data_IF_095924474050
#
_entry.id   IF_095924474050
#
_cell.length_a   1.000
_cell.length_b   1.000
_cell.length_c   1.000
_cell.angle_alpha   90.00
_cell.angle_beta   90.00
_cell.angle_gamma   90.00
#
_symmetry.space_group_name_H-M   'P 1'
#
loop_
_entity.id
_entity.type
_entity.pdbx_description
1 polymer ?
#
# COMPACT_ATOMS: atom_id res chain seq x y z
N UNK A 1 -28.89 8.43 24.14
CA UNK A 1 -28.17 8.69 25.36
C UNK A 1 -27.37 8.38 25.47
N UNK A 2 -26.18 7.19 25.13
CA UNK A 2 -24.73 7.12 25.24
C UNK A 2 -24.00 8.26 24.18
N UNK A 3 -24.88 8.22 23.45
CA UNK A 3 -24.07 9.81 22.31
C UNK A 3 -24.21 11.24 22.76
N UNK A 4 -25.09 11.70 23.73
CA UNK A 4 -25.92 13.00 24.19
C UNK A 4 -24.92 12.83 25.33
N UNK A 5 -24.32 11.68 26.27
CA UNK A 5 -23.69 11.68 27.09
C UNK A 5 -22.91 12.20 26.80
N UNK A 6 -21.51 11.27 25.61
CA UNK A 6 -20.26 11.32 25.27
C UNK A 6 -20.68 12.97 25.02
N UNK A 7 -21.07 13.60 24.35
CA UNK A 7 -21.20 14.86 23.95
C UNK A 7 -21.16 16.08 24.49
N UNK A 8 -21.69 15.89 26.12
CA UNK A 8 -21.02 16.10 27.05
C UNK A 8 -19.47 16.80 27.86
N UNK A 9 -18.71 15.12 27.54
CA UNK A 9 -17.49 15.43 27.81
C UNK A 9 -16.64 15.69 26.49
N UNK A 10 -17.12 15.85 25.08
CA UNK A 10 -16.43 16.53 24.01
C UNK A 10 -16.71 18.30 24.35
N UNK A 11 -17.46 18.38 24.47
CA UNK A 11 -17.33 20.10 25.41
C UNK A 11 -17.01 20.38 26.48
N UNK A 12 -16.75 19.53 27.57
CA UNK A 12 -15.84 19.72 28.76
C UNK A 12 -14.64 19.50 27.95
N UNK A 13 -13.97 18.84 27.13
CA UNK A 13 -12.59 18.60 26.74
C UNK A 13 -12.35 20.10 25.56
N UNK A 14 -13.17 20.38 25.24
CA UNK A 14 -12.97 21.33 23.99
C UNK A 14 -12.42 20.55 22.82
N UNK A 15 -13.01 19.19 22.80
CA UNK A 15 -13.27 18.72 21.31
C UNK A 15 -13.74 18.83 20.38
N UNK A 16 -14.44 18.68 19.24
CA UNK A 16 -15.15 18.99 18.19
C UNK A 16 -16.16 17.68 18.46
N UNK A 17 -17.19 17.95 18.06
CA UNK A 17 -18.03 16.80 18.51
C UNK A 17 -18.50 16.13 16.93
N UNK A 18 -18.00 14.92 17.74
CA UNK A 18 -17.83 14.57 16.13
C UNK A 18 -18.54 12.26 16.71
N UNK A 19 -19.37 12.09 15.98
CA UNK A 19 -19.59 10.79 16.10
C UNK A 19 -18.38 9.69 16.28
N UNK A 20 -17.92 8.64 17.20
CA UNK A 20 -17.11 7.74 16.79
C UNK A 20 -17.60 6.41 15.62
N UNK A 21 -16.16 6.99 15.01
CA UNK A 21 -16.24 5.71 13.93
C UNK A 21 -16.13 4.76 13.75
N UNK A 22 -16.63 3.57 13.58
CA UNK A 22 -16.01 2.25 13.72
C UNK A 22 -15.59 1.78 12.52
N UNK A 23 -14.15 1.38 12.96
CA UNK A 23 -13.58 0.73 12.07
C UNK A 23 -14.06 -0.75 10.99
N UNK A 24 -13.93 -0.31 9.80
CA UNK A 24 -14.33 -1.93 9.02
C UNK A 24 -13.64 -2.40 8.58
N UNK A 25 -13.45 -3.82 8.74
CA UNK A 25 -12.41 -4.81 8.16
C UNK A 25 -11.97 -4.70 6.93
N UNK A 26 -13.30 -4.37 6.30
CA UNK A 26 -12.62 -4.45 4.63
C UNK A 26 -12.65 -3.19 3.88
N UNK A 27 -12.25 -2.38 4.51
CA UNK A 27 -12.10 -0.47 3.83
C UNK A 27 -10.82 -0.31 4.84
N UNK A 28 -9.94 -0.71 4.51
CA UNK A 28 -8.16 -0.40 5.22
C UNK A 28 -8.18 1.34 4.54
N UNK A 29 -8.19 1.84 3.81
CA UNK A 29 -8.08 3.43 3.72
C UNK A 29 -9.22 3.80 4.88
N UNK A 30 -10.23 3.32 5.42
CA UNK A 30 -11.08 4.00 6.37
C UNK A 30 -10.66 3.82 7.77
N UNK A 31 -9.43 3.04 8.60
CA UNK A 31 -8.60 3.03 9.12
C UNK A 31 -7.58 3.78 10.09
N UNK A 32 -7.14 4.44 9.45
CA UNK A 32 -6.26 6.19 9.36
C UNK A 32 -7.36 6.76 9.69
N UNK A 33 -8.58 7.46 8.97
CA UNK A 33 -9.61 8.38 9.38
C UNK A 33 -10.36 8.08 11.13
N UNK A 34 -9.97 6.74 11.08
CA UNK A 34 -10.91 6.15 12.40
C UNK A 34 -9.89 6.04 13.56
N UNK A 35 -8.41 6.19 13.52
CA UNK A 35 -7.84 6.71 14.20
C UNK A 35 -7.22 7.86 14.49
N UNK A 36 -7.30 9.02 13.70
CA UNK A 36 -7.42 10.00 13.83
C UNK A 36 -8.65 10.64 14.83
N UNK A 37 -9.85 10.12 14.35
CA UNK A 37 -10.86 10.08 15.07
C UNK A 37 -10.69 10.11 16.95
N UNK A 38 -10.05 8.71 16.94
CA UNK A 38 -9.98 8.06 18.37
C UNK A 38 -9.23 9.17 19.00
N UNK A 39 -7.83 9.26 18.22
CA UNK A 39 -6.70 10.01 18.78
C UNK A 39 -7.19 11.26 19.28
N UNK A 40 -8.18 12.03 18.47
CA UNK A 40 -8.55 13.54 18.90
C UNK A 40 -9.33 13.31 19.90
N UNK A 41 -10.07 12.35 20.04
CA UNK A 41 -11.84 11.91 20.98
C UNK A 41 -10.81 11.40 22.38
N UNK A 42 -9.30 11.22 22.33
CA UNK A 42 -9.12 10.26 23.63
C UNK A 42 -9.07 10.85 25.13
N UNK A 43 -9.00 12.20 25.12
CA UNK A 43 -9.51 13.05 26.51
C UNK A 43 -10.84 12.75 26.91
N UNK A 44 -11.88 13.40 26.08
CA UNK A 44 -13.25 12.86 26.66
C UNK A 44 -13.82 11.22 26.75
N UNK A 45 -13.18 10.52 25.85
CA UNK A 45 -13.35 9.10 25.34
C UNK A 45 -12.85 7.94 26.65
N UNK A 46 -11.64 8.80 27.84
CA UNK A 46 -10.92 8.39 28.74
C UNK A 46 -11.80 8.92 30.11
N UNK A 47 -12.17 9.96 29.71
CA UNK A 47 -13.36 10.73 30.77
C UNK A 47 -14.63 9.79 31.02
N UNK A 48 -15.12 9.56 29.98
CA UNK A 48 -16.78 9.38 29.69
C UNK A 48 -16.20 7.56 30.08
N UNK A 49 -15.51 7.06 30.10
CA UNK A 49 -15.44 5.36 30.19
C UNK A 49 -14.81 4.95 31.18
N UNK A 50 -14.73 6.06 31.84
CA UNK A 50 -13.50 6.41 33.13
C UNK A 50 -14.78 5.75 34.24
N UNK A 51 -16.37 6.00 34.26
CA UNK A 51 -16.97 5.74 35.17
C UNK A 51 -18.16 4.65 34.50
N UNK A 52 -17.56 4.23 33.41
CA UNK A 52 -18.87 3.20 32.60
C UNK A 52 -18.38 2.19 32.35
N UNK A 53 -16.86 1.90 32.27
CA UNK A 53 -16.27 0.40 31.72
C UNK A 53 -15.16 0.12 32.81
N UNK A 54 -15.04 -0.24 33.78
CA UNK A 54 -13.46 -0.48 34.05
C UNK A 54 -12.59 -1.33 33.24
N UNK A 55 -12.89 -2.02 32.34
CA UNK A 55 -11.86 -2.82 31.03
C UNK A 55 -11.62 -1.21 30.18
N UNK A 56 -12.21 -0.48 29.84
CA UNK A 56 -12.32 0.40 28.89
C UNK A 56 -11.29 1.74 29.48
N UNK A 57 -11.36 1.85 30.87
CA UNK A 57 -10.68 2.41 31.78
C UNK A 57 -9.30 1.89 31.70
N UNK A 58 -9.32 0.91 32.01
CA UNK A 58 -7.97 0.54 32.00
C UNK A 58 -7.00 0.74 30.92
N UNK A 59 -7.65 0.07 29.28
CA UNK A 59 -7.20 0.13 28.43
C UNK A 59 -7.05 2.32 27.70
N UNK A 60 -7.75 2.52 28.32
CA UNK A 60 -7.55 4.26 27.63
C UNK A 60 -6.75 5.34 28.62
N UNK A 61 -6.25 4.60 29.83
CA UNK A 61 -5.78 4.82 31.08
C UNK A 61 -3.99 4.34 30.45
N UNK A 62 -4.15 3.15 29.83
CA UNK A 62 -2.75 2.98 29.77
C UNK A 62 -1.90 3.68 28.79
N UNK A 63 -0.58 4.17 29.12
CA UNK A 63 -0.27 5.14 28.22
C UNK A 63 0.42 3.93 27.19
N UNK A 64 0.78 2.40 26.79
CA UNK A 64 1.22 2.15 26.19
C UNK A 64 0.19 1.45 24.88
N UNK A 65 -1.46 1.65 25.22
CA UNK A 65 -2.70 1.68 24.25
C UNK A 65 -2.80 3.02 23.51
N UNK A 66 -2.15 3.96 24.46
CA UNK A 66 -1.71 5.86 23.25
C UNK A 66 -1.02 5.64 22.43
N UNK A 67 0.14 4.77 22.89
CA UNK A 67 1.05 4.42 21.88
C UNK A 67 1.43 4.19 20.43
N UNK A 68 0.66 2.80 20.91
CA UNK A 68 -0.05 2.45 20.15
C UNK A 68 -0.50 2.45 19.04
N UNK A 69 -1.65 3.60 19.36
CA UNK A 69 -2.26 3.99 18.32
C UNK A 69 -1.84 5.48 17.57
N UNK A 70 -0.51 6.00 18.26
CA UNK A 70 -0.11 6.87 17.32
C UNK A 70 0.83 6.08 16.41
N UNK A 71 1.48 4.84 16.91
CA UNK A 71 2.29 4.27 15.74
C UNK A 71 1.60 3.63 14.81
N UNK A 72 0.18 3.25 14.75
CA UNK A 72 -0.57 2.92 13.93
C UNK A 72 -1.25 4.06 13.03
N UNK A 73 -1.34 5.04 13.21
CA UNK A 73 -1.92 6.36 12.76
C UNK A 73 -0.26 6.58 12.16
N UNK A 74 0.63 6.33 12.35
CA UNK A 74 1.65 6.47 11.78
C UNK A 74 2.38 6.07 10.79
N UNK A 75 1.92 4.50 10.54
CA UNK A 75 2.20 3.65 10.22
C UNK A 75 1.47 3.24 8.57
N UNK A 76 0.13 3.62 8.71
CA UNK A 76 -0.83 3.38 8.16
C UNK A 76 -0.81 3.84 6.39
N UNK A 77 -0.34 5.48 6.50
CA UNK A 77 -0.30 6.22 5.23
C UNK A 77 0.89 5.29 4.58
N UNK A 78 1.75 4.21 5.10
CA UNK A 78 2.24 3.37 4.37
C UNK A 78 1.71 2.46 3.39
N UNK A 79 0.65 1.87 4.09
CA UNK A 79 0.12 0.86 2.84
C UNK A 79 -1.44 1.79 2.21
N UNK A 80 -1.48 3.02 3.00
CA UNK A 80 -2.53 3.89 1.82
C UNK A 80 -2.49 3.91 0.49
N UNK A 81 -0.77 4.35 0.19
CA UNK A 81 -0.34 3.99 -0.94
C UNK A 81 -0.09 2.97 -1.79
N UNK A 82 -0.26 2.09 -1.31
CA UNK A 82 -0.85 0.81 -2.26
C UNK A 82 -1.40 0.48 -1.89
N UNK A 83 -2.64 0.55 -0.91
CA UNK A 83 -4.36 0.50 -1.45
C UNK A 83 -4.90 1.28 -1.99
N UNK A 84 -4.44 2.71 -2.35
CA UNK A 84 -5.08 3.68 -3.53
C UNK A 84 -4.67 3.14 -4.87
N UNK A 85 -3.79 2.66 -4.93
CA UNK A 85 -3.25 2.23 -6.07
C UNK A 85 -4.33 0.67 -6.29
N UNK A 86 -4.53 0.03 -5.60
CA UNK A 86 -5.63 -1.33 -5.36
C UNK A 86 -6.92 -1.20 -5.37
N UNK A 87 -7.12 -0.04 -5.06
CA UNK A 87 -8.57 0.76 -5.41
C UNK A 87 -8.66 1.45 -6.43
N UNK A 88 -7.38 1.44 -7.63
CA UNK A 88 -7.95 2.35 -8.97
C UNK A 88 -8.71 1.67 -9.86
N UNK A 89 -9.86 2.47 -9.94
CA UNK A 89 -10.73 2.46 -11.57
C UNK A 89 -9.95 1.94 -12.56
N UNK A 90 -8.45 2.61 -12.92
CA UNK A 90 -7.78 2.46 -14.39
C UNK A 90 -6.94 1.13 -14.29
N UNK A 91 -6.86 0.52 -15.38
CA UNK A 91 -5.94 -0.40 -15.28
C UNK A 91 -4.51 -0.54 -14.82
N UNK A 92 -4.27 -1.39 -13.64
CA UNK A 92 -3.05 -0.90 -13.13
C UNK A 92 -2.26 -2.03 -12.87
N UNK A 93 -2.73 -3.18 -13.60
CA UNK A 93 -1.87 -4.54 -13.34
C UNK A 93 -0.39 -4.15 -13.43
N UNK A 94 0.43 -3.69 -14.76
CA UNK A 94 1.62 -3.15 -14.68
C UNK A 94 2.21 -2.84 -13.59
N UNK A 95 1.92 -1.77 -12.62
CA UNK A 95 2.13 -1.50 -11.41
C UNK A 95 1.84 -2.07 -10.24
N UNK A 96 1.56 -3.09 -9.99
CA UNK A 96 1.35 -4.41 -8.76
C UNK A 96 2.49 -4.95 -8.30
N UNK A 97 3.31 -5.28 -9.03
CA UNK A 97 4.61 -5.87 -8.73
C UNK A 97 5.51 -4.41 -8.27
N UNK A 98 5.85 -3.54 -9.00
CA UNK A 98 6.91 -2.89 -8.18
C UNK A 98 5.94 -1.64 -7.09
N UNK A 99 5.10 -1.68 -7.62
CA UNK A 99 4.44 -1.22 -5.77
C UNK A 99 4.33 -2.09 -4.63
N UNK A 100 4.57 -3.47 -5.40
CA UNK A 100 4.43 -4.11 -4.06
C UNK A 100 5.48 -4.16 -3.48
N UNK A 101 6.56 -4.20 -4.09
CA UNK A 101 8.67 -3.91 -3.54
C UNK A 101 8.79 -2.77 -3.58
N UNK A 102 7.73 -1.13 -3.64
CA UNK A 102 8.50 -0.56 -2.81
C UNK A 102 7.30 -0.48 -1.75
N UNK A 103 6.44 -0.75 -1.24
CA UNK A 103 5.87 -1.11 -0.14
C UNK A 103 6.87 -1.80 1.08
N UNK A 104 7.05 -2.98 0.39
CA UNK A 104 8.13 -3.82 1.30
C UNK A 104 9.45 -2.85 1.28
N UNK A 105 10.30 -2.05 0.38
CA UNK A 105 11.22 -0.96 0.87
C UNK A 105 10.63 -0.22 1.59
N UNK A 106 9.82 0.72 1.78
CA UNK A 106 9.52 1.58 2.61
C UNK A 106 9.19 1.05 3.92
N UNK A 107 8.59 -0.04 4.09
CA UNK A 107 8.44 -0.94 5.47
C UNK A 107 10.47 -1.37 6.27
N UNK A 108 10.70 -1.53 5.08
CA UNK A 108 12.39 -1.97 5.67
C UNK A 108 12.82 -0.56 5.72
N UNK A 109 12.73 0.55 5.12
CA UNK A 109 13.20 1.28 5.62
C UNK A 109 13.49 2.16 6.64
N UNK A 110 11.86 1.56 7.35
CA UNK A 110 11.77 2.18 8.99
C UNK A 110 12.48 1.50 10.18
N UNK A 111 13.15 0.03 9.86
CA UNK A 111 13.37 -0.46 10.90
C UNK A 111 15.37 -1.12 10.42
N UNK A 112 15.31 -0.88 9.14
CA UNK A 112 16.78 -1.45 8.70
C UNK A 112 17.79 -0.22 8.46
N UNK A 113 19.03 -0.23 8.45
CA UNK A 113 19.74 0.58 8.58
C UNK A 113 19.80 1.26 6.41
N UNK A 114 19.47 2.59 6.70
CA UNK A 114 19.40 2.76 5.07
C UNK A 114 20.30 2.27 3.68
N UNK A 115 21.84 1.91 4.06
CA UNK A 115 22.73 1.10 3.63
C UNK A 115 22.60 0.06 3.05
N UNK A 116 21.49 -0.97 3.88
CA UNK A 116 21.18 -2.08 3.48
C UNK A 116 19.99 -2.31 2.68
N UNK A 117 19.21 -1.10 2.75
CA UNK A 117 18.15 -1.50 2.15
C UNK A 117 18.09 -0.39 0.34
N UNK A 118 19.15 0.44 0.59
CA UNK A 118 19.83 0.76 -1.26
C UNK A 118 20.40 -0.09 -1.72
N UNK A 119 21.60 -0.82 -1.12
CA UNK A 119 22.10 -1.06 -1.84
C UNK A 119 21.77 -3.20 -2.22
N UNK A 120 20.81 -3.31 -1.61
CA UNK A 120 19.86 -4.43 -2.05
C UNK A 120 19.17 -4.46 -3.73
N UNK A 121 19.87 -5.33 -4.15
CA UNK A 121 19.75 -5.96 -5.53
C UNK A 121 18.59 -6.27 -5.49
N UNK A 122 17.92 -7.44 -4.51
CA UNK A 122 16.74 -7.69 -4.53
C UNK A 122 16.30 -7.26 -2.88
N UNK A 123 14.59 -7.08 -2.83
CA UNK A 123 14.33 -6.32 -1.55
C UNK A 123 14.03 -7.45 -0.78
N UNK A 124 13.34 -8.73 -1.21
CA UNK A 124 12.78 -10.10 -1.12
C UNK A 124 13.58 -10.87 -0.55
N UNK A 125 14.91 -10.82 -0.73
CA UNK A 125 16.20 -11.71 -0.12
C UNK A 125 17.01 -11.13 0.95
N UNK A 126 16.22 -9.91 1.54
CA UNK A 126 17.44 -8.60 2.31
C UNK A 126 17.16 -9.30 3.70
N UNK A 127 18.06 -9.86 4.19
CA UNK A 127 18.51 -10.38 5.83
C UNK A 127 17.91 -9.27 6.97
N UNK A 128 16.78 -9.36 7.11
CA UNK A 128 16.01 -8.30 8.00
C UNK A 128 15.83 -8.83 9.02
N UNK A 129 16.10 -9.83 9.77
CA UNK A 129 16.18 -10.83 10.89
C UNK A 129 17.50 -10.29 11.68
N UNK A 130 18.54 -10.36 10.85
CA UNK A 130 20.14 -10.23 11.33
C UNK A 130 20.15 -8.82 12.22
N UNK A 131 20.32 -8.81 13.21
CA UNK A 131 20.61 -7.32 14.32
C UNK A 131 21.54 -6.11 13.69
N UNK A 132 23.00 -6.76 13.19
CA UNK A 132 23.44 -5.62 12.03
C UNK A 132 22.74 -4.95 11.61
N UNK A 133 22.01 -5.37 10.68
CA UNK A 133 21.09 -4.78 9.03
C UNK A 133 20.23 -3.65 9.99
N UNK A 134 19.69 -4.18 11.32
CA UNK A 134 18.95 -2.96 11.86
C UNK A 134 19.13 -1.91 12.56
N UNK A 135 18.19 -0.73 12.63
CA UNK A 135 19.08 0.62 13.22
C UNK A 135 18.79 0.17 14.58
N UNK A 136 19.64 1.26 15.52
CA UNK A 136 19.46 0.91 16.81
C UNK A 136 17.82 1.70 17.13
N UNK A 137 17.28 0.91 18.25
CA UNK A 137 16.10 1.22 18.92
C UNK A 137 15.59 2.93 18.38
N UNK A 138 16.60 3.83 19.43
CA UNK A 138 16.74 5.27 19.04
C UNK A 138 16.61 6.22 17.31
N UNK A 139 16.95 4.93 16.55
CA UNK A 139 16.76 5.17 14.83
C UNK A 139 15.84 4.83 14.48
N UNK A 140 14.87 4.04 15.27
CA UNK A 140 13.89 3.25 14.41
C UNK A 140 12.98 5.04 13.91
N UNK A 141 12.43 4.57 13.16
CA UNK A 141 11.54 5.88 12.26
C UNK A 141 9.71 5.17 13.01
N UNK A 142 10.30 5.99 14.38
CA UNK A 142 8.67 6.30 15.15
C UNK A 142 8.52 7.63 14.76
N UNK A 143 7.34 8.30 14.09
CA UNK A 143 6.88 9.60 13.84
C UNK A 143 6.97 10.34 14.78
N UNK A 144 7.24 11.62 14.76
CA UNK A 144 7.53 12.76 15.78
C UNK A 144 6.84 12.94 16.75
N UNK A 145 5.53 12.75 16.66
CA UNK A 145 3.94 12.40 18.04
C UNK A 145 4.33 11.52 18.63
N UNK A 146 4.63 10.33 18.12
CA UNK A 146 5.20 9.38 19.38
C UNK A 146 6.11 9.65 19.86
N UNK A 147 7.17 9.84 19.33
CA UNK A 147 8.10 10.12 20.41
C UNK A 147 8.27 11.84 21.02
N UNK A 148 7.49 12.46 20.36
CA UNK A 148 7.12 13.37 21.95
C UNK A 148 6.21 12.79 23.30
N UNK A 149 5.06 12.09 22.91
CA UNK A 149 4.47 10.97 23.85
C UNK A 149 5.44 10.54 24.76
N UNK A 150 6.33 9.56 24.21
CA UNK A 150 7.56 8.98 25.03
C UNK A 150 8.29 9.80 25.89
N UNK A 151 8.52 10.48 25.21
CA UNK A 151 9.24 11.58 26.40
C UNK A 151 8.86 12.58 27.40
N UNK A 152 7.01 13.08 27.15
CA UNK A 152 6.36 13.99 28.02
C UNK A 152 5.75 12.75 29.19
N UNK A 153 5.68 11.43 28.81
CA UNK A 153 5.09 10.72 29.72
C UNK A 153 6.48 9.70 30.61
N UNK A 154 7.68 10.59 30.67
CA UNK A 154 8.76 9.65 31.14
C UNK A 154 8.77 8.52 31.43
N UNK A 155 7.98 7.71 30.13
CA UNK A 155 8.50 5.81 30.33
C UNK A 155 9.88 5.18 30.15
N UNK A 156 10.36 4.71 31.44
CA UNK A 156 11.49 4.31 32.19
C UNK A 156 12.19 2.99 31.03
N UNK A 157 11.15 2.46 30.52
CA UNK A 157 11.17 1.39 29.58
C UNK A 157 10.78 1.58 28.47
N UNK A 158 10.80 1.44 27.22
CA UNK A 158 10.50 1.59 25.92
C UNK A 158 11.11 0.17 25.05
N UNK A 159 11.86 -0.57 26.15
CA UNK A 159 12.26 -1.93 25.96
C UNK A 159 10.89 -2.53 25.07
N UNK A 160 10.12 -2.66 25.62
CA UNK A 160 9.21 -3.52 25.39
C UNK A 160 7.99 -2.89 23.93
N UNK A 161 8.03 -1.89 23.82
CA UNK A 161 7.42 -0.72 22.73
C UNK A 161 8.77 -1.36 21.71
N UNK A 162 10.08 -1.13 21.49
CA UNK A 162 10.59 -0.84 20.36
C UNK A 162 10.68 -2.70 19.85
N UNK A 163 10.51 -3.54 21.10
CA UNK A 163 10.22 -5.13 20.66
C UNK A 163 9.04 -5.46 20.10
N UNK A 164 8.10 -4.74 20.69
CA UNK A 164 6.77 -5.09 19.88
C UNK A 164 6.94 -3.95 17.84
N UNK A 165 7.18 -2.92 17.82
CA UNK A 165 7.32 -2.51 16.96
C UNK A 165 8.33 -2.86 15.81
N UNK A 166 9.66 -3.79 16.13
CA UNK A 166 10.68 -4.56 15.44
C UNK A 166 9.82 -5.51 15.02
N UNK A 167 8.86 -6.36 15.58
CA UNK A 167 8.28 -7.49 15.27
C UNK A 167 7.53 -6.90 14.49
N UNK A 168 6.37 -5.70 14.74
CA UNK A 168 5.21 -5.60 13.73
C UNK A 168 5.88 -5.78 12.33
N UNK A 169 6.44 -4.77 12.38
CA UNK A 169 7.93 -4.78 10.73
C UNK A 169 8.44 -6.10 10.60
N UNK A 170 8.72 -6.48 11.15
CA UNK A 170 9.06 -8.16 10.44
C UNK A 170 8.00 -9.24 10.39
N UNK A 171 7.03 -9.38 11.22
CA UNK A 171 5.88 -9.79 10.59
C UNK A 171 4.97 -9.71 9.56
N UNK A 172 5.31 -8.22 9.38
CA UNK A 172 4.60 -7.46 8.09
C UNK A 172 5.45 -7.96 6.75
N UNK A 173 6.80 -8.13 6.75
CA UNK A 173 8.21 -8.19 5.92
C UNK A 173 7.91 -9.80 5.92
N UNK A 174 7.78 -10.37 6.18
CA UNK A 174 7.68 -11.91 6.64
C UNK A 174 6.33 -12.42 5.86
N UNK A 175 5.87 -11.77 5.72
CA UNK A 175 3.80 -11.90 5.10
C UNK A 175 4.07 -11.30 3.36
N UNK A 176 4.81 -10.51 3.06
CA UNK A 176 5.14 -9.69 1.88
C UNK A 176 6.09 -10.71 1.20
N UNK A 177 7.17 -10.79 1.72
CA UNK A 177 8.23 -12.15 1.00
C UNK A 177 7.97 -13.74 0.84
N UNK A 178 6.35 -13.66 1.68
CA UNK A 178 6.19 -15.09 1.45
C UNK A 178 5.36 -15.58 0.71
N UNK A 179 3.81 -13.78 0.22
CA UNK A 179 2.92 -14.14 -0.47
C UNK A 179 4.03 -14.17 -1.85
N UNK A 180 4.44 -12.95 -1.73
CA UNK A 180 5.39 -12.41 -3.30
C UNK A 180 5.97 -13.37 -4.27
N UNK A 181 6.93 -13.98 -3.78
CA UNK A 181 7.50 -15.47 -4.24
C UNK A 181 6.47 -16.22 -5.29
N UNK A 182 4.98 -16.79 -4.53
CA UNK A 182 4.00 -17.23 -5.37
C UNK A 182 2.75 -16.37 -5.82
N UNK A 183 3.57 -15.41 -6.26
CA UNK A 183 2.85 -14.62 -6.96
C UNK A 183 4.00 -14.04 -8.40
N UNK A 184 4.96 -13.66 -7.99
CA UNK A 184 6.52 -12.79 -8.79
C UNK A 184 5.99 -13.39 -9.88
N UNK A 185 6.43 -14.63 -10.69
CA UNK A 185 6.75 -14.58 -12.05
C UNK A 185 5.63 -13.91 -12.88
N UNK A 186 3.88 -14.35 -12.34
CA UNK A 186 2.95 -13.64 -13.26
C UNK A 186 3.04 -12.31 -13.19
N UNK A 187 3.02 -11.79 -11.84
CA UNK A 187 2.95 -9.90 -12.08
C UNK A 187 4.14 -9.33 -12.15
N UNK A 188 5.30 -9.95 -12.33
CA UNK A 188 6.68 -9.51 -12.50
C UNK A 188 6.61 -9.57 -14.25
N UNK A 189 5.95 -10.35 -14.87
CA UNK A 189 5.96 -10.31 -16.26
C UNK A 189 5.11 -9.35 -16.79
N UNK A 190 3.85 -9.19 -16.04
CA UNK A 190 2.89 -7.60 -16.39
C UNK A 190 3.59 -6.88 -16.54
N UNK A 191 4.67 -6.23 -15.85
CA UNK A 191 5.68 -4.88 -16.04
C UNK A 191 5.95 -4.52 -17.22
N UNK A 192 5.48 -5.49 -18.57
CA UNK A 192 5.84 -5.11 -19.90
C UNK A 192 5.08 -4.34 -20.50
N UNK A 193 4.05 -4.20 -19.91
CA UNK A 193 2.43 -3.99 -20.10
C UNK A 193 3.17 -1.89 -19.91
N UNK A 194 4.22 -1.81 -19.04
CA UNK A 194 4.43 -0.30 -18.74
C UNK A 194 5.33 0.09 -19.94
N UNK A 195 4.90 1.44 -20.59
CA UNK A 195 5.52 2.09 -21.53
C UNK A 195 7.05 2.30 -21.40
N UNK A 196 7.19 2.26 -19.80
CA UNK A 196 8.77 2.59 -18.73
C UNK A 196 9.44 1.78 -18.61
N UNK A 197 8.76 -0.01 -19.36
CA UNK A 197 9.91 -0.73 -19.23
C UNK A 197 10.25 -1.50 -20.95
N UNK A 198 10.53 -0.63 -21.44
CA UNK A 198 10.32 -1.48 -22.82
C UNK A 198 12.20 -2.05 -23.05
N UNK A 199 13.00 -1.61 -21.98
CA UNK A 199 14.65 -1.79 -21.95
C UNK A 199 14.76 -3.36 -21.13
N UNK A 200 13.88 -3.25 -20.14
CA UNK A 200 13.70 -4.65 -19.25
C UNK A 200 13.28 -5.75 -19.99
N UNK A 201 12.88 -6.08 -20.35
CA UNK A 201 11.96 -7.03 -21.29
C UNK A 201 12.64 -8.06 -22.39
N UNK A 202 12.77 -8.95 -22.35
CA UNK A 202 13.07 -9.70 -23.44
C UNK A 202 11.64 -10.18 -24.40
N UNK A 203 11.78 -10.95 -25.70
CA UNK A 203 10.92 -10.86 -26.32
C UNK A 203 10.75 -12.65 -25.93
N UNK A 204 11.30 -13.14 -25.33
CA UNK A 204 11.11 -13.96 -24.74
C UNK A 204 10.09 -14.41 -22.96
N UNK A 205 10.38 -13.09 -22.08
CA UNK A 205 9.50 -12.85 -21.29
C UNK A 205 7.81 -12.80 -21.95
N UNK A 206 7.80 -12.01 -23.08
CA UNK A 206 6.57 -11.82 -23.61
C UNK A 206 5.85 -13.49 -23.94
N UNK A 207 6.65 -14.16 -24.54
CA UNK A 207 6.29 -15.47 -25.15
C UNK A 207 5.88 -16.35 -23.59
N UNK A 208 6.43 -16.03 -22.64
CA UNK A 208 6.34 -16.79 -21.50
C UNK A 208 5.26 -16.28 -20.65
N UNK A 209 5.02 -14.91 -20.76
CA UNK A 209 3.38 -14.90 -20.26
C UNK A 209 2.37 -15.34 -21.02
N UNK A 210 2.71 -15.17 -22.42
CA UNK A 210 1.91 -15.58 -23.69
C UNK A 210 1.08 -17.00 -23.44
N UNK A 211 2.30 -17.88 -23.05
CA UNK A 211 1.93 -19.03 -22.65
C UNK A 211 1.32 -19.51 -21.49
N UNK A 212 1.51 -18.80 -20.21
CA UNK A 212 0.64 -18.90 -18.80
C UNK A 212 -0.86 -18.73 -19.18
N UNK A 213 -1.40 -17.45 -20.13
CA UNK A 213 -3.02 -17.39 -20.82
C UNK A 213 -3.55 -18.62 -21.73
N UNK A 214 -3.68 -19.45 -21.08
CA UNK A 214 -4.09 -20.31 -22.56
C UNK A 214 -5.10 -19.63 -23.51
N UNK A 215 -6.50 -18.60 -23.52
CA UNK A 215 -6.81 -17.72 -24.08
C UNK A 215 -5.70 -17.32 -25.02
N UNK A 216 -5.10 -16.68 -24.82
CA UNK A 216 -3.97 -15.67 -25.68
C UNK A 216 -2.93 -17.00 -26.00
N UNK A 217 -3.05 -18.13 -26.33
CA UNK A 217 -2.05 -19.14 -26.82
C UNK A 217 -2.09 -19.02 -28.25
N UNK A 218 -3.52 -19.29 -29.24
CA UNK A 218 -3.76 -18.47 -30.31
C UNK A 218 -3.59 -17.11 -31.13
N UNK A 219 -3.10 -16.07 -30.48
CA UNK A 219 -2.83 -15.51 -30.90
C UNK A 219 -1.09 -15.58 -30.98
N UNK A 220 -0.74 -16.08 -30.09
CA UNK A 220 0.70 -16.44 -29.90
C UNK A 220 1.36 -16.66 -31.65
N UNK A 221 1.06 -18.04 -31.89
CA UNK A 221 1.33 -18.09 -33.34
C UNK A 221 1.06 -17.48 -34.17
N UNK A 222 0.42 -15.87 -34.38
CA UNK A 222 0.52 -15.23 -35.65
C UNK A 222 1.51 -13.79 -34.93
N UNK A 223 1.78 -14.08 -33.33
CA UNK A 223 2.60 -12.58 -32.72
C UNK A 223 4.04 -12.75 -33.91
N UNK A 224 4.56 -11.73 -34.84
CA UNK A 224 5.78 -11.23 -35.04
C UNK A 224 6.41 -11.13 -34.52
N UNK A 225 7.14 -11.24 -33.51
CA UNK A 225 8.33 -10.96 -32.00
C UNK A 225 8.57 -9.51 -32.86
N UNK A 226 8.54 -9.60 -34.27
CA UNK A 226 9.12 -8.63 -35.29
C UNK A 226 8.06 -7.29 -34.65
N UNK A 227 6.61 -7.11 -34.47
CA UNK A 227 6.10 -6.42 -34.18
C UNK A 227 6.80 -5.27 -32.39
N UNK A 228 6.97 -6.55 -31.30
CA UNK A 228 7.88 -6.15 -30.25
C UNK A 228 8.95 -5.45 -30.45
N UNK A 229 9.72 -5.86 -31.29
CA UNK A 229 11.17 -5.53 -31.60
C UNK A 229 11.03 -3.73 -32.02
N UNK A 230 9.67 -3.58 -33.28
CA UNK A 230 9.39 -2.76 -33.17
C UNK A 230 9.20 -1.41 -32.65
N UNK A 231 8.10 -2.10 -31.62
CA UNK A 231 8.05 -0.87 -30.40
C UNK A 231 9.17 -0.80 -29.51
N UNK A 232 10.18 -1.68 -29.36
CA UNK A 232 11.29 -1.44 -28.15
C UNK A 232 11.87 -0.03 -28.99
N UNK A 233 11.94 0.48 -30.48
CA UNK A 233 12.48 1.28 -31.10
C UNK A 233 11.94 2.69 -31.36
N UNK A 234 10.67 2.60 -30.68
CA UNK A 234 9.72 3.65 -30.51
C UNK A 234 9.79 5.22 -30.11
N UNK A 235 9.86 5.75 -30.59
CA UNK A 235 10.01 7.47 -30.11
C UNK A 235 8.90 7.52 -28.89
N UNK A 236 8.40 7.02 -27.67
CA UNK A 236 7.13 6.83 -26.71
C UNK A 236 7.09 8.52 -26.60
N UNK A 237 8.34 9.22 -26.59
CA UNK A 237 8.12 10.67 -25.54
C UNK A 237 7.31 11.41 -26.47
N UNK A 238 7.62 11.46 -28.16
CA UNK A 238 7.37 12.14 -28.69
C UNK A 238 5.48 11.33 -29.05
N UNK A 239 5.43 10.40 -28.62
CA UNK A 239 3.65 9.87 -28.49
C UNK A 239 3.45 10.33 -27.35
N UNK A 240 3.65 10.22 -26.10
CA UNK A 240 3.26 10.55 -25.02
C UNK A 240 2.98 11.58 -24.54
N UNK A 241 3.71 12.96 -25.26
CA UNK A 241 3.22 14.47 -25.63
C UNK A 241 1.71 14.63 -25.74
N UNK A 242 1.63 13.62 -26.44
CA UNK A 242 -0.52 13.98 -27.21
C UNK A 242 -1.26 13.24 -26.41
N UNK A 243 -0.57 12.65 -25.05
CA UNK A 243 -1.37 12.11 -24.37
C UNK A 243 -1.20 12.43 -22.59
N UNK A 244 -0.20 13.64 -22.42
CA UNK A 244 -0.35 14.23 -21.54
C UNK A 244 -1.49 15.22 -20.87
N UNK A 245 -2.76 15.07 -21.15
CA UNK A 245 -3.69 15.78 -20.75
C UNK A 245 -3.51 16.20 -19.43
N UNK A 246 -3.04 16.90 -18.90
CA UNK A 246 -3.15 17.55 -17.59
C UNK A 246 -2.29 17.18 -16.16
N UNK A 247 -0.68 17.21 -16.27
CA UNK A 247 -0.01 16.73 -15.45
C UNK A 247 -0.64 15.65 -15.22
N UNK A 248 -0.98 14.76 -15.28
CA UNK A 248 -1.46 13.02 -14.75
C UNK A 248 -1.24 11.79 -15.48
N UNK A 249 -0.95 11.21 -14.90
CA UNK A 249 0.15 9.84 -15.11
C UNK A 249 -0.48 8.98 -16.45
N UNK A 250 0.28 8.34 -17.01
CA UNK A 250 0.00 7.81 -18.58
C UNK A 250 -0.64 6.91 -17.91
N UNK A 251 -2.18 6.76 -18.45
CA UNK A 251 -3.17 5.69 -18.55
C UNK A 251 -2.50 4.81 -19.73
N UNK A 252 -2.31 3.32 -19.70
CA UNK A 252 -1.82 2.24 -20.44
C UNK A 252 -3.07 1.76 -21.26
N UNK A 253 -4.49 1.97 -21.00
CA UNK A 253 -5.10 1.75 -21.97
C UNK A 253 -5.72 2.34 -23.17
N UNK A 254 -5.29 4.04 -22.72
CA UNK A 254 -5.49 4.80 -23.58
C UNK A 254 -4.09 4.72 -24.47
N UNK A 255 -2.81 4.54 -23.95
CA UNK A 255 -1.40 4.16 -24.60
C UNK A 255 -1.50 3.18 -25.66
N UNK A 256 -1.80 1.86 -25.10
CA UNK A 256 -2.04 0.54 -25.96
C UNK A 256 -3.34 1.35 -26.88
N UNK A 257 -4.31 1.50 -26.91
CA UNK A 257 -5.14 2.59 -27.75
C UNK A 257 -4.22 2.76 -28.79
N UNK A 258 -3.56 3.50 -28.44
CA UNK A 258 -2.95 4.81 -29.27
C UNK A 258 -2.12 3.85 -30.21
N UNK A 259 -1.00 3.09 -29.54
CA UNK A 259 0.34 1.76 -30.23
C UNK A 259 -0.51 1.18 -31.13
N UNK A 260 -2.04 1.01 -30.86
CA UNK A 260 -3.12 0.04 -31.96
C UNK A 260 -3.60 0.12 -33.25
N UNK A 261 -3.17 2.37 -33.66
CA UNK A 261 -2.85 2.75 -35.10
C UNK A 261 -1.89 2.76 -35.20
N UNK A 262 -0.67 1.41 -34.78
CA UNK A 262 0.45 1.69 -35.72
C UNK A 262 0.72 -0.27 -35.73
N UNK A 263 0.43 -0.66 -34.63
CA UNK A 263 0.50 -2.15 -34.52
C UNK A 263 -0.80 -2.57 -34.17
N UNK A 264 -1.01 -4.14 -34.68
CA UNK A 264 -2.20 -5.23 -34.90
C UNK A 264 -2.38 -5.96 -33.31
N UNK A 265 -1.32 -6.75 -33.31
CA UNK A 265 -0.81 -8.21 -32.59
C UNK A 265 -0.49 -7.75 -31.22
N UNK A 266 0.29 -6.88 -30.96
CA UNK A 266 0.89 -6.59 -29.98
C UNK A 266 -0.24 -6.15 -28.71
N UNK A 267 -0.90 -4.83 -29.51
CA UNK A 267 -1.71 -3.78 -28.57
C UNK A 267 -2.80 -4.78 -28.30
N UNK A 268 -3.19 -5.89 -29.72
CA UNK A 268 -4.48 -6.78 -28.96
C UNK A 268 -4.59 -7.59 -27.86
N UNK A 269 -2.94 -7.98 -27.33
CA UNK A 269 -2.65 -9.04 -26.97
C UNK A 269 -2.51 -8.58 -25.23
N UNK A 270 -2.11 -6.81 -25.27
CA UNK A 270 -1.67 -6.22 -24.20
C UNK A 270 -2.52 -5.48 -23.23
N UNK A 271 -4.10 -5.21 -24.89
CA UNK A 271 -5.25 -4.98 -24.30
C UNK A 271 -6.30 -6.05 -23.21
N UNK A 272 -5.55 -7.38 -23.67
CA UNK A 272 -6.23 -8.36 -22.86
C UNK A 272 -5.84 -8.68 -21.58
N UNK A 273 -4.35 -8.43 -21.33
CA UNK A 273 -4.02 -8.21 -20.16
C UNK A 273 -4.57 -7.48 -19.69
N UNK A 274 -4.79 -6.18 -19.86
CA UNK A 274 -4.91 -5.00 -19.10
C UNK A 274 -6.71 -5.40 -18.91
N UNK A 275 -7.02 -6.70 -18.79
CA UNK A 275 -8.36 -6.35 -18.87
C UNK A 275 -8.42 -7.89 -17.18
N UNK A 276 -7.32 -8.22 -17.01
CA UNK A 276 -7.02 -8.88 -15.58
C UNK A 276 -7.32 -8.03 -14.30
N UNK A 277 -8.37 -9.06 -13.79
CA UNK A 277 -9.06 -8.21 -11.92
C UNK A 277 -7.77 -8.36 -11.47
N UNK A 278 -7.39 -6.58 -10.97
CA UNK A 278 -6.24 -5.96 -10.28
C UNK A 278 -6.81 -5.59 -8.81
N UNK A 279 -7.51 -4.40 -9.55
CA UNK A 279 -8.41 -3.55 -8.47
C UNK A 279 -9.66 -4.37 -7.45
N UNK A 280 -9.88 -3.63 -6.45
CA UNK A 280 -10.69 -4.21 -5.63
C UNK A 280 -11.79 -3.08 -5.30
N UNK A 281 -11.92 -1.94 -6.55
CA UNK A 281 -12.89 -0.98 -6.83
C UNK A 281 -13.98 -1.04 -6.62
N UNK A 282 -14.41 -2.48 -7.31
CA UNK A 282 -15.57 -2.62 -7.65
C UNK A 282 -16.18 -3.09 -6.58
N UNK A 283 -15.45 -4.12 -5.80
CA UNK A 283 -15.58 -4.48 -4.62
C UNK A 283 -16.20 -3.32 -3.46
N UNK A 284 -15.29 -2.13 -3.03
CA UNK A 284 -15.27 -1.27 -2.52
C UNK A 284 -16.46 -0.10 -3.03
N UNK A 285 -17.05 -0.42 -4.32
CA UNK A 285 -18.29 0.10 -4.77
C UNK A 285 -19.53 -0.82 -4.06
N UNK A 286 -19.56 -2.31 -4.08
CA UNK A 286 -20.48 -2.88 -3.74
C UNK A 286 -20.76 -2.96 -2.07
N UNK A 287 -19.47 -2.41 -1.19
CA UNK A 287 -19.69 -2.29 0.01
C UNK A 287 -20.12 -0.98 0.92
N UNK A 288 -20.22 0.03 -0.60
CA UNK A 288 -20.38 1.17 -0.33
C UNK A 288 -21.65 1.39 -0.30
N UNK A 289 -22.64 1.11 -1.35
CA UNK A 289 -23.69 0.72 -1.61
C UNK A 289 -24.78 -0.24 -0.51
N UNK A 290 -23.74 -1.16 -0.22
CA UNK A 290 -24.56 -1.92 1.05
C UNK A 290 -24.58 -1.46 2.26
N UNK A 291 -23.67 -0.95 2.72
CA UNK A 291 -23.37 -0.19 4.45
C UNK A 291 -24.30 1.74 4.54
N UNK A 292 -25.09 1.40 3.92
CA UNK A 292 -26.11 2.97 4.30
C UNK A 292 -27.09 2.56 4.96
N UNK A 293 -26.98 1.94 6.40
CA UNK A 293 -27.24 1.24 7.26
C UNK A 293 -26.83 2.00 8.72
#
# INVERSE_FOLDING_TARGET
KKKEELKQFQEFYNVESHKILKPVSTRWLSLGKTLDRLLQQWPALKSYFSSQSQRMKESLSSPQCYLYCFFLQSVIPVFDKFNLLMQSEVPVVHAIHPAILNLVRDLLGRFLKSVIVREARDILSVQYENPENQKADQDLYIRFYTKQYIHLEEMQDDTECDQYLSQFYKDVCNCYCKILPALDETIKLLTIIDCKNLDSHTSDDLVSQLEMFLCLKKELDMIKLEEFISYQVLDIDALVEGSKEDGSQIRMDTFWHKIGQTFVLLPTVIKQLLVLPHSNADCERVFSITRKN
#
